data_IF_549135696563
#
_entry.id   IF_549135696563
#
_cell.length_a   1.000
_cell.length_b   1.000
_cell.length_c   1.000
_cell.angle_alpha   90.00
_cell.angle_beta   90.00
_cell.angle_gamma   90.00
#
_symmetry.space_group_name_H-M   'P 1'
#
loop_
_entity.id
_entity.type
_entity.pdbx_description
1 polymer ?
#
# COMPACT_ATOMS: atom_id res chain seq x y z
N UNK A 1 -6.79 -28.31 11.42
CA UNK A 1 -6.17 -27.74 10.19
C UNK A 1 -5.25 -26.90 10.24
N UNK A 2 -4.21 -26.56 9.77
CA UNK A 2 -3.30 -25.83 9.37
C UNK A 2 -3.50 -24.65 9.01
N UNK A 3 -3.29 -23.07 10.28
CA UNK A 3 -3.98 -21.82 9.74
C UNK A 3 -2.73 -21.16 8.69
N UNK A 4 -3.78 -21.11 7.60
CA UNK A 4 -2.99 -20.60 6.56
C UNK A 4 -2.72 -19.14 6.58
N UNK A 5 -1.16 -18.97 6.13
CA UNK A 5 -0.78 -17.37 6.06
C UNK A 5 -0.37 -16.61 5.06
N UNK A 6 -1.11 -15.46 4.90
CA UNK A 6 -1.10 -14.85 3.53
C UNK A 6 -0.17 -13.28 4.04
N UNK A 7 0.78 -13.18 2.96
CA UNK A 7 1.42 -12.09 2.75
C UNK A 7 1.53 -11.30 1.61
N UNK A 8 0.75 -9.98 1.64
CA UNK A 8 0.43 -9.39 0.48
C UNK A 8 1.68 -7.92 0.61
N UNK A 9 2.60 -8.41 -0.50
CA UNK A 9 3.61 -7.31 -0.35
C UNK A 9 3.21 -6.23 -1.87
N UNK A 10 2.94 -5.19 -1.89
CA UNK A 10 2.59 -3.81 -2.40
C UNK A 10 4.21 -2.86 -2.55
N UNK A 11 4.63 -2.70 -3.62
CA UNK A 11 5.21 -1.72 -4.15
C UNK A 11 4.37 -0.29 -4.30
N UNK A 12 4.74 0.62 -4.16
CA UNK A 12 4.55 2.47 -4.80
C UNK A 12 4.82 2.56 -5.78
N UNK A 13 4.47 3.22 -6.95
CA UNK A 13 4.28 4.09 -8.46
C UNK A 13 5.12 2.69 -9.42
N UNK A 14 5.02 1.23 -8.68
CA UNK A 14 6.36 0.05 -9.57
C UNK A 14 5.40 -0.09 -11.18
N UNK A 15 6.32 -0.07 -12.21
CA UNK A 15 5.69 -0.32 -13.56
C UNK A 15 5.77 -1.63 -13.72
N UNK A 16 5.54 -2.63 -14.66
CA UNK A 16 5.36 -3.58 -15.52
C UNK A 16 6.86 -3.74 -15.52
N UNK A 17 6.86 -2.84 -16.52
CA UNK A 17 8.14 -2.78 -16.94
C UNK A 17 9.57 -2.23 -16.94
N UNK A 18 9.35 -2.51 -15.20
CA UNK A 18 11.11 -2.05 -14.53
C UNK A 18 10.92 -3.31 -13.43
N UNK A 19 10.48 -4.73 -14.22
CA UNK A 19 11.12 -5.86 -13.66
C UNK A 19 11.79 -6.89 -14.73
N UNK A 20 12.56 -7.83 -14.35
CA UNK A 20 12.93 -8.89 -14.79
C UNK A 20 12.44 -9.37 -15.72
N UNK A 21 11.28 -10.10 -15.02
CA UNK A 21 10.50 -10.83 -15.60
C UNK A 21 9.33 -10.28 -16.74
N UNK A 22 9.24 -9.30 -16.71
CA UNK A 22 8.25 -8.64 -17.74
C UNK A 22 9.18 -8.40 -18.96
N UNK A 23 10.20 -8.60 -18.83
CA UNK A 23 10.91 -8.45 -20.66
C UNK A 23 12.17 -7.30 -20.02
N UNK A 24 12.27 -6.61 -19.46
CA UNK A 24 14.02 -5.36 -18.88
C UNK A 24 14.95 -6.51 -18.83
N UNK A 25 15.70 -6.31 -19.67
CA UNK A 25 16.90 -6.96 -19.51
C UNK A 25 17.81 -5.94 -18.37
N UNK A 26 17.67 -4.59 -18.43
CA UNK A 26 17.95 -3.77 -17.16
C UNK A 26 18.27 -3.59 -15.94
N UNK A 27 17.16 -4.25 -15.72
CA UNK A 27 16.79 -4.38 -14.24
C UNK A 27 16.84 -5.91 -13.47
N UNK A 28 17.62 -5.70 -12.47
CA UNK A 28 17.95 -6.92 -11.86
C UNK A 28 17.02 -7.14 -11.09
N UNK A 29 16.57 -8.17 -11.41
CA UNK A 29 15.04 -8.23 -9.93
C UNK A 29 15.32 -9.94 -10.02
N UNK A 30 15.87 -10.57 -9.53
CA UNK A 30 16.25 -12.56 -9.44
C UNK A 30 14.86 -12.85 -8.27
N UNK A 31 14.91 -11.65 -7.17
CA UNK A 31 14.06 -12.77 -6.78
C UNK A 31 12.23 -12.67 -6.56
N UNK A 32 12.31 -11.62 -7.86
CA UNK A 32 10.77 -11.21 -7.98
C UNK A 32 10.36 -11.62 -9.39
N UNK A 33 11.75 -12.74 -10.68
CA UNK A 33 11.89 -13.33 -11.65
C UNK A 33 11.67 -14.55 -11.01
N UNK A 34 11.68 -14.82 -9.73
CA UNK A 34 11.77 -16.37 -9.35
C UNK A 34 10.54 -16.54 -8.98
N UNK A 35 9.56 -15.63 -7.87
CA UNK A 35 8.90 -15.84 -7.59
C UNK A 35 7.33 -15.75 -9.02
N UNK A 36 7.83 -15.10 -10.10
CA UNK A 36 7.06 -15.43 -11.09
C UNK A 36 7.29 -16.67 -12.12
N UNK A 37 8.28 -17.21 -11.90
CA UNK A 37 9.09 -18.77 -11.94
C UNK A 37 8.09 -19.55 -11.42
N UNK A 38 7.90 -19.54 -10.13
CA UNK A 38 7.49 -20.81 -9.04
C UNK A 38 5.92 -20.49 -9.56
N UNK A 39 5.47 -19.04 -9.36
CA UNK A 39 3.86 -19.09 -8.91
C UNK A 39 3.47 -18.17 -10.25
N UNK A 40 2.41 -17.52 -10.27
CA UNK A 40 1.45 -16.99 -10.91
C UNK A 40 2.01 -15.89 -11.91
N UNK A 41 2.36 -15.24 -12.64
CA UNK A 41 2.86 -13.58 -13.24
C UNK A 41 1.41 -13.41 -14.13
N UNK A 42 0.41 -12.69 -13.88
CA UNK A 42 -0.60 -11.78 -14.78
C UNK A 42 0.33 -10.97 -15.47
N UNK A 43 0.23 -11.10 -16.82
CA UNK A 43 0.52 -10.05 -17.97
C UNK A 43 -0.45 -8.60 -17.71
N UNK A 44 -2.01 -9.10 -17.89
CA UNK A 44 -2.63 -7.49 -17.97
C UNK A 44 -3.10 -7.40 -16.64
N UNK A 45 -2.82 -6.96 -15.29
CA UNK A 45 -3.33 -6.56 -14.63
C UNK A 45 -3.39 -4.79 -14.45
N UNK A 46 -4.91 -4.30 -14.36
CA UNK A 46 -5.25 -3.25 -14.50
C UNK A 46 -5.68 -2.71 -13.22
N UNK A 47 -5.72 -1.35 -12.56
CA UNK A 47 -5.86 -0.09 -11.27
C UNK A 47 -7.88 -0.06 -11.96
N UNK A 48 -8.44 0.76 -10.55
CA UNK A 48 -9.42 1.09 -11.17
C UNK A 48 -9.24 2.24 -11.47
N UNK A 49 -8.47 3.32 -10.82
CA UNK A 49 -7.88 4.53 -10.96
C UNK A 49 -6.28 4.44 -10.89
N UNK A 50 -5.26 5.05 -11.63
CA UNK A 50 -3.93 4.62 -11.57
C UNK A 50 -3.24 6.44 -10.45
N UNK A 51 -4.29 6.60 -9.37
CA UNK A 51 -3.80 7.34 -8.42
C UNK A 51 -3.51 6.15 -6.89
N UNK A 52 -2.71 6.97 -6.26
CA UNK A 52 -2.27 6.29 -4.51
C UNK A 52 -3.47 6.07 -4.58
N UNK A 53 -4.01 6.73 -3.70
CA UNK A 53 -5.48 6.38 -2.63
C UNK A 53 -6.47 5.56 -3.48
N UNK A 54 -7.13 6.36 -4.70
CA UNK A 54 -7.91 5.61 -4.83
C UNK A 54 -7.35 4.34 -5.35
N UNK A 55 -6.17 4.29 -6.34
CA UNK A 55 -6.00 2.33 -5.87
C UNK A 55 -6.12 1.77 -4.86
N UNK A 56 -5.48 2.23 -4.04
CA UNK A 56 -5.43 1.53 -2.66
C UNK A 56 -7.15 1.71 -2.08
N UNK A 57 -7.50 2.34 -2.18
CA UNK A 57 -9.50 2.00 -1.84
C UNK A 57 -9.90 0.84 -2.74
N UNK A 58 -9.56 0.59 -4.09
CA UNK A 58 -10.03 -0.50 -4.81
C UNK A 58 -9.19 -1.50 -4.38
N UNK A 59 -8.54 -1.90 -3.37
CA UNK A 59 -7.36 -3.17 -2.88
C UNK A 59 -7.97 -3.45 -1.63
N UNK A 60 -8.20 -2.31 -0.54
CA UNK A 60 -8.21 -2.50 0.55
C UNK A 60 -9.74 -2.75 0.86
N UNK A 61 -10.70 -2.24 -0.11
CA UNK A 61 -11.98 -1.65 0.08
C UNK A 61 -13.21 -2.75 -1.03
N UNK A 62 -12.43 -3.11 -1.83
CA UNK A 62 -12.58 -3.50 -2.94
C UNK A 62 -14.07 -3.23 -3.46
N UNK A 63 -13.82 -1.86 -3.97
CA UNK A 63 -14.83 -0.80 -4.23
C UNK A 63 -14.14 -0.09 -5.45
N UNK A 64 -14.62 0.44 -6.17
CA UNK A 64 -14.97 1.90 -7.15
C UNK A 64 -14.50 2.70 -6.22
N UNK A 65 -13.86 3.62 -6.98
CA UNK A 65 -13.91 4.72 -6.43
C UNK A 65 -14.31 6.00 -6.03
N UNK A 66 -15.49 5.85 -6.82
CA UNK A 66 -16.61 6.68 -6.92
C UNK A 66 -17.73 6.11 -5.70
N UNK A 67 -17.53 4.79 -5.56
CA UNK A 67 -18.45 4.11 -4.27
C UNK A 67 -18.22 4.19 -3.21
N UNK A 68 -17.12 4.85 -2.71
CA UNK A 68 -16.17 5.07 -1.50
C UNK A 68 -15.47 6.46 -1.33
N UNK A 69 -15.98 7.33 -2.04
CA UNK A 69 -15.39 8.72 -2.15
C UNK A 69 -13.80 8.60 -1.81
N UNK A 70 -13.30 7.86 -2.88
CA UNK A 70 -11.62 8.25 -2.87
C UNK A 70 -11.66 8.08 -4.14
N UNK A 71 -11.71 9.48 -5.44
CA UNK A 71 -11.06 9.54 -6.28
C UNK A 71 -9.80 10.52 -6.24
N UNK A 72 -9.18 11.05 -5.27
CA UNK A 72 -8.28 12.03 -5.56
C UNK A 72 -7.51 11.45 -3.75
N UNK A 73 -6.28 12.24 -4.06
CA UNK A 73 -4.83 11.24 -3.01
C UNK A 73 -5.14 12.38 -1.65
N UNK A 74 -6.43 13.09 -1.98
CA UNK A 74 -6.79 14.23 -0.34
C UNK A 74 -7.62 14.02 0.59
N UNK A 75 -8.72 12.43 0.28
CA UNK A 75 -9.63 12.41 0.27
C UNK A 75 -9.62 11.05 1.27
N UNK A 76 -10.41 11.31 2.49
CA UNK A 76 -10.43 9.87 3.38
C UNK A 76 -11.46 9.03 2.88
N UNK A 77 -11.63 7.66 2.85
CA UNK A 77 -12.62 6.55 2.38
C UNK A 77 -13.81 7.18 3.23
N UNK A 78 -15.08 6.93 2.53
CA UNK A 78 -16.43 6.49 3.51
C UNK A 78 -16.06 5.46 4.43
N UNK A 79 -16.84 6.37 5.21
CA UNK A 79 -16.78 5.12 6.90
C UNK A 79 -17.95 4.31 6.69
N UNK A 80 -18.47 4.00 5.69
CA UNK A 80 -19.84 3.28 5.52
C UNK A 80 -18.84 2.23 4.64
N UNK A 81 -17.95 1.91 4.14
CA UNK A 81 -17.25 0.43 3.37
C UNK A 81 -16.19 0.14 4.03
N UNK A 82 -16.05 -1.40 4.76
CA UNK A 82 -15.72 -1.81 5.45
C UNK A 82 -14.39 -2.67 4.92
N UNK A 83 -13.32 -2.15 5.37
CA UNK A 83 -11.99 -2.81 4.32
C UNK A 83 -11.69 -4.02 4.73
N UNK A 84 -11.04 -5.04 4.33
CA UNK A 84 -10.31 -6.30 4.02
C UNK A 84 -9.55 -6.41 5.76
N UNK A 85 -9.20 -5.70 5.84
CA UNK A 85 -9.20 -6.13 7.75
C UNK A 85 -9.93 -6.11 8.88
N UNK A 86 -11.02 -5.19 8.23
CA UNK A 86 -12.71 -5.64 9.15
C UNK A 86 -13.12 -6.72 8.86
N UNK A 87 -13.25 -6.73 7.69
CA UNK A 87 -13.71 -8.14 6.91
C UNK A 87 -13.09 -9.33 7.50
N UNK A 88 -11.76 -9.59 7.33
CA UNK A 88 -10.49 -10.52 7.82
C UNK A 88 -11.03 -10.72 9.33
N UNK A 89 -10.83 -9.59 10.33
CA UNK A 89 -10.78 -9.42 11.66
C UNK A 89 -12.19 -9.89 12.55
N UNK A 90 -13.68 -9.80 11.30
CA UNK A 90 -14.78 -10.66 11.92
C UNK A 90 -14.61 -11.93 11.60
N UNK A 91 -14.18 -12.51 11.29
CA UNK A 91 -14.02 -13.89 10.98
C UNK A 91 -12.67 -14.51 11.55
N UNK A 92 -11.96 -14.04 12.40
CA UNK A 92 -11.17 -14.24 13.54
C UNK A 92 -9.97 -14.25 12.78
N UNK A 93 -9.31 -13.93 11.92
CA UNK A 93 -8.22 -13.92 11.03
C UNK A 93 -7.60 -12.67 11.91
N UNK A 94 -6.35 -12.68 12.56
CA UNK A 94 -5.34 -12.03 12.66
C UNK A 94 -5.00 -11.29 11.72
N UNK A 95 -5.07 -9.82 11.63
CA UNK A 95 -4.31 -8.61 9.93
C UNK A 95 -3.22 -8.05 10.89
N UNK A 96 -2.21 -7.60 10.42
CA UNK A 96 -0.82 -6.97 10.19
C UNK A 96 -0.92 -5.84 9.11
N UNK A 97 -0.39 -4.69 9.59
CA UNK A 97 -0.33 -3.82 8.31
C UNK A 97 0.88 -3.34 8.69
N UNK A 98 2.43 -2.64 7.71
CA UNK A 98 3.00 -2.40 8.08
C UNK A 98 3.74 -1.35 6.05
N UNK A 99 3.14 0.22 6.17
CA UNK A 99 3.83 0.86 5.39
C UNK A 99 2.65 1.93 4.98
N UNK A 100 2.89 2.35 3.93
CA UNK A 100 2.17 3.17 3.07
C UNK A 100 0.29 2.72 3.24
N UNK A 101 -0.54 3.63 4.31
CA UNK A 101 -2.13 3.24 4.17
C UNK A 101 -2.93 4.67 3.23
N UNK A 102 -2.81 5.49 3.44
CA UNK A 102 -3.05 6.87 2.56
C UNK A 102 -4.61 6.74 2.05
N UNK A 103 -5.15 5.88 2.93
CA UNK A 103 -7.04 6.02 2.86
C UNK A 103 -7.81 6.81 4.19
N UNK A 104 -7.11 7.29 4.83
CA UNK A 104 -7.85 8.23 6.41
C UNK A 104 -7.59 9.74 6.11
N UNK A 105 -7.52 10.23 4.87
CA UNK A 105 -7.49 11.30 4.56
C UNK A 105 -6.81 12.57 4.81
N UNK A 106 -5.55 11.69 5.51
CA UNK A 106 -4.50 12.77 6.06
C UNK A 106 -3.54 13.03 4.60
N UNK A 107 -2.55 13.10 4.81
CA UNK A 107 -1.45 13.55 3.69
C UNK A 107 -0.75 12.68 3.40
N UNK A 108 0.18 12.36 2.58
CA UNK A 108 0.99 11.29 1.94
C UNK A 108 1.14 9.90 2.84
N UNK A 109 1.80 10.41 4.45
CA UNK A 109 2.05 9.87 5.68
C UNK A 109 0.70 9.56 6.10
N UNK A 110 -0.14 9.50 6.15
CA UNK A 110 -1.56 9.34 7.04
C UNK A 110 -1.91 9.90 7.99
N UNK A 111 -2.23 9.90 8.85
CA UNK A 111 -2.47 10.28 10.00
C UNK A 111 -1.94 9.44 11.36
N UNK A 112 -1.43 7.99 10.92
CA UNK A 112 -1.15 7.33 11.93
C UNK A 112 -1.94 6.13 13.22
N UNK A 113 -3.34 6.27 12.25
CA UNK A 113 -4.43 5.51 13.22
C UNK A 113 -4.34 4.55 13.03
N UNK A 114 -4.48 3.60 13.19
CA UNK A 114 -5.03 2.27 12.91
C UNK A 114 -6.25 2.40 12.83
N UNK A 115 -6.59 1.43 11.49
CA UNK A 115 -8.29 1.90 11.44
C UNK A 115 -9.14 0.13 12.38
N UNK A 116 -10.42 0.17 11.86
CA UNK A 116 -10.58 -0.70 12.72
C UNK A 116 -10.33 -2.07 11.66
N UNK A 117 -10.34 -2.64 12.45
CA UNK A 117 -10.17 -4.49 11.99
C UNK A 117 -8.34 -5.02 11.91
N UNK A 118 -7.93 -3.98 11.82
CA UNK A 118 -6.51 -4.08 11.71
C UNK A 118 -6.20 -4.58 13.48
N UNK A 119 -5.07 -5.03 13.79
CA UNK A 119 -4.52 -5.07 14.53
C UNK A 119 -3.16 -4.14 15.37
N UNK A 120 -3.70 -3.59 16.48
CA UNK A 120 -3.00 -2.13 17.14
C UNK A 120 -1.54 -2.16 17.06
N UNK A 121 -1.22 -3.87 17.86
CA UNK A 121 0.06 -4.10 18.09
C UNK A 121 0.86 -4.47 16.86
N UNK A 122 0.46 -4.67 15.79
CA UNK A 122 0.90 -4.86 14.01
C UNK A 122 0.63 -3.74 13.27
N UNK A 123 0.30 -2.69 13.86
CA UNK A 123 -0.06 -1.52 12.99
C UNK A 123 1.21 -0.76 12.56
N UNK A 124 1.82 -0.60 11.87
CA UNK A 124 2.94 0.52 11.68
C UNK A 124 2.84 1.17 10.23
N UNK A 125 2.17 2.54 10.25
CA UNK A 125 2.12 3.40 8.80
C UNK A 125 3.04 4.13 8.61
N UNK A 126 2.85 5.13 7.93
CA UNK A 126 4.40 5.79 7.03
C UNK A 126 4.25 6.94 8.47
N UNK A 127 3.07 7.58 9.11
CA UNK A 127 3.04 8.56 10.16
C UNK A 127 4.09 8.21 10.99
N UNK A 128 3.78 6.74 11.31
CA UNK A 128 4.71 6.23 12.74
C UNK A 128 6.02 6.03 12.59
N UNK A 129 6.45 5.50 11.00
CA UNK A 129 7.89 5.91 10.69
C UNK A 129 8.22 7.28 10.71
N UNK A 130 7.71 8.05 10.30
CA UNK A 130 7.69 9.29 10.46
C UNK A 130 8.11 10.13 12.08
N UNK A 131 7.58 9.66 12.76
CA UNK A 131 7.72 10.21 13.87
C UNK A 131 8.53 9.33 14.66
N UNK A 132 9.38 8.80 14.10
CA UNK A 132 10.73 7.85 15.10
C UNK A 132 11.92 8.71 14.45
N UNK A 133 11.39 9.15 13.25
CA UNK A 133 12.66 9.69 12.76
C UNK A 133 13.19 11.23 13.63
N UNK A 134 14.68 11.03 13.69
CA UNK A 134 15.08 12.67 14.55
C UNK A 134 14.71 13.65 13.86
N UNK A 135 15.54 15.20 14.32
CA UNK A 135 15.11 15.75 13.59
C UNK A 135 15.70 16.36 12.40
N UNK A 136 17.09 15.85 12.63
CA UNK A 136 17.72 15.79 10.97
C UNK A 136 17.72 14.80 10.45
N UNK A 137 16.94 13.67 10.54
CA UNK A 137 15.92 12.65 9.44
C UNK A 137 14.83 12.97 8.90
N UNK A 138 13.91 13.85 9.77
CA UNK A 138 12.79 14.55 9.20
C UNK A 138 13.40 15.62 8.55
N UNK A 139 14.46 16.55 8.41
CA UNK A 139 14.85 17.85 7.39
C UNK A 139 15.08 16.84 5.82
N UNK A 140 16.16 15.42 5.89
CA UNK A 140 15.89 15.04 5.32
C UNK A 140 14.85 14.35 4.34
N UNK A 141 14.31 13.70 5.18
CA UNK A 141 12.82 13.13 4.85
C UNK A 141 12.06 13.97 3.30
N UNK A 142 12.05 15.29 4.15
CA UNK A 142 11.30 16.69 3.76
C UNK A 142 11.83 17.04 2.56
N UNK A 143 13.39 16.78 1.66
CA UNK A 143 13.74 17.46 0.93
C UNK A 143 13.55 17.50 -0.79
N UNK A 144 12.30 18.05 -0.78
CA UNK A 144 11.82 17.35 -2.28
C UNK A 144 12.51 18.42 -3.02
N UNK A 145 13.56 19.28 -2.69
CA UNK A 145 14.26 19.99 -3.27
C UNK A 145 15.16 19.70 -4.35
N UNK A 146 15.97 18.45 -3.84
CA UNK A 146 16.70 17.73 -4.10
C UNK A 146 16.22 16.98 -5.68
N UNK A 147 15.07 16.69 -6.13
CA UNK A 147 14.84 16.45 -7.37
C UNK A 147 14.30 17.60 -8.27
N UNK A 148 13.79 18.86 -8.00
CA UNK A 148 14.07 19.91 -8.61
C UNK A 148 15.15 20.46 -9.82
N UNK A 149 17.06 19.79 -9.01
CA UNK A 149 17.83 20.59 -9.74
C UNK A 149 18.77 19.46 -10.29
N UNK A 150 18.39 18.19 -11.10
CA UNK A 150 18.98 17.24 -11.60
C UNK A 150 17.74 17.05 -12.87
#
# INVERSE_FOLDING_TARGET
MSKRKVLFLMTDSQRADMLGCYGNPDMHTPNLDRLAEQGIRFDKAYTTQPLCQPARAGIFLGCYPHSCASWSNSMGVSGNVQSIGKRLSDHGVHTAYIGKWHLDGGDYFGLGRCPEGWDADYWYDMRNYLEELTPEERVISRRTDSIEKY
#
